data_IF_809195154617
#
_entry.id   IF_809195154617
#
_cell.length_a   1.000
_cell.length_b   1.000
_cell.length_c   1.000
_cell.angle_alpha   90.00
_cell.angle_beta   90.00
_cell.angle_gamma   90.00
#
_symmetry.space_group_name_H-M   'P 1'
#
loop_
_entity.id
_entity.type
_entity.pdbx_description
1 polymer ?
#
# COMPACT_ATOMS: atom_id res chain seq x y z
N UNK A 1 15.17 -15.88 12.86
CA UNK A 1 16.36 -15.65 11.88
C UNK A 1 16.88 -16.81 11.58
N UNK A 2 16.46 -17.61 11.22
CA UNK A 2 16.40 -18.80 10.55
C UNK A 2 15.82 -18.52 9.19
N UNK A 3 16.45 -18.67 7.88
CA UNK A 3 15.49 -18.90 6.58
C UNK A 3 15.82 -17.60 5.79
N UNK A 4 16.80 -16.62 6.26
CA UNK A 4 16.96 -15.16 5.82
C UNK A 4 17.92 -15.88 4.64
N UNK A 5 18.06 -14.96 2.95
CA UNK A 5 16.63 -14.75 2.95
C UNK A 5 15.15 -15.56 2.28
N UNK A 6 14.43 -14.99 2.87
CA UNK A 6 13.36 -15.98 2.44
C UNK A 6 12.71 -16.00 1.01
N UNK A 7 12.24 -17.07 0.21
CA UNK A 7 12.26 -17.68 -0.91
C UNK A 7 10.91 -17.37 -1.37
N UNK A 8 9.88 -17.46 -0.28
CA UNK A 8 8.25 -16.87 -0.48
C UNK A 8 7.85 -16.06 1.46
N UNK A 9 6.42 -15.40 1.30
CA UNK A 9 5.92 -14.66 2.39
C UNK A 9 5.47 -15.42 3.21
N UNK A 10 5.52 -17.45 2.95
CA UNK A 10 5.54 -18.28 3.88
C UNK A 10 6.02 -18.44 4.60
N UNK A 11 7.68 -18.33 4.08
CA UNK A 11 8.44 -18.35 5.34
C UNK A 11 8.83 -17.73 6.05
N UNK A 12 8.80 -16.62 5.54
CA UNK A 12 8.46 -15.30 6.20
C UNK A 12 7.80 -15.36 7.62
N UNK A 13 6.46 -15.89 7.41
CA UNK A 13 5.41 -15.78 8.12
C UNK A 13 5.83 -16.82 9.33
N UNK A 14 6.72 -17.92 8.95
CA UNK A 14 6.68 -18.75 9.69
C UNK A 14 8.43 -18.46 10.57
N UNK A 15 9.12 -17.96 10.11
CA UNK A 15 10.50 -17.33 10.83
C UNK A 15 9.77 -16.21 12.09
N UNK A 16 8.66 -15.61 11.97
CA UNK A 16 8.33 -14.86 12.42
C UNK A 16 7.15 -15.12 13.64
N UNK A 17 6.98 -16.35 13.15
CA UNK A 17 5.61 -16.81 14.45
C UNK A 17 4.35 -16.13 14.21
N UNK A 18 4.39 -15.63 12.95
CA UNK A 18 3.07 -14.89 12.46
C UNK A 18 1.95 -15.71 12.01
N UNK A 19 1.74 -17.14 11.95
CA UNK A 19 1.42 -18.00 11.20
C UNK A 19 -0.44 -17.39 11.77
N UNK A 20 -0.97 -17.87 12.93
CA UNK A 20 -2.09 -17.39 13.40
C UNK A 20 -2.54 -15.98 12.85
N UNK A 21 -2.13 -15.24 13.16
CA UNK A 21 -2.76 -13.54 12.68
C UNK A 21 -2.93 -13.20 11.24
N UNK A 22 -2.20 -14.80 10.41
CA UNK A 22 -1.97 -14.28 9.18
C UNK A 22 -3.37 -15.32 8.63
N UNK A 23 -3.53 -16.20 8.54
CA UNK A 23 -4.86 -17.14 8.85
C UNK A 23 -5.59 -17.17 9.51
N UNK A 24 -6.62 -16.32 9.95
CA UNK A 24 -7.43 -15.84 10.40
C UNK A 24 -7.94 -14.83 10.32
N UNK A 25 -9.55 -14.26 10.31
CA UNK A 25 -9.75 -12.91 10.04
C UNK A 25 -9.41 -11.91 11.61
N UNK A 26 -9.54 -10.94 11.01
CA UNK A 26 -9.37 -9.95 12.05
C UNK A 26 -10.28 -10.05 13.29
N UNK A 27 -11.05 -10.38 12.68
CA UNK A 27 -12.79 -10.35 13.92
C UNK A 27 -12.56 -11.50 14.31
N UNK A 28 -12.29 -12.67 13.74
CA UNK A 28 -12.24 -13.81 14.53
C UNK A 28 -11.28 -13.87 15.65
N UNK A 29 -9.96 -13.40 15.14
CA UNK A 29 -8.99 -13.39 16.13
C UNK A 29 -9.00 -12.58 17.44
N UNK A 30 -9.60 -11.10 17.14
CA UNK A 30 -9.75 -10.57 18.33
C UNK A 30 -10.94 -10.70 19.33
N UNK A 31 -12.41 -11.64 18.99
CA UNK A 31 -12.87 -12.34 19.37
C UNK A 31 -12.24 -13.50 20.39
N UNK A 32 -11.74 -14.48 19.41
CA UNK A 32 -11.10 -15.63 20.32
C UNK A 32 -9.91 -15.17 21.50
N UNK A 33 -9.76 -13.72 21.52
CA UNK A 33 -8.09 -13.17 22.19
C UNK A 33 -9.26 -11.77 22.96
N UNK A 34 -11.00 -12.49 23.29
CA UNK A 34 -11.97 -11.82 24.54
C UNK A 34 -12.16 -10.16 24.40
N UNK A 35 -11.81 -9.93 22.79
CA UNK A 35 -12.00 -8.80 22.72
C UNK A 35 -13.33 -8.53 22.19
N UNK A 36 -14.25 -7.11 23.08
CA UNK A 36 -15.69 -7.26 22.72
C UNK A 36 -16.16 -6.84 21.31
N UNK A 37 -17.23 -7.48 20.53
CA UNK A 37 -17.80 -7.47 19.62
C UNK A 37 -17.88 -5.77 19.45
N UNK A 38 -18.48 -5.30 20.24
CA UNK A 38 -18.74 -3.32 20.01
C UNK A 38 -17.42 -3.33 20.10
N UNK A 39 -16.16 -3.40 20.49
CA UNK A 39 -14.35 -2.61 20.05
C UNK A 39 -14.57 -2.69 18.76
N UNK A 40 -14.72 -4.36 18.02
CA UNK A 40 -14.11 -4.98 16.97
C UNK A 40 -14.63 -4.09 16.07
N UNK A 41 -16.04 -3.74 16.07
CA UNK A 41 -17.15 -3.60 14.46
C UNK A 41 -17.01 -1.76 14.77
N UNK A 42 -16.94 -1.23 16.34
CA UNK A 42 -17.23 -0.07 16.07
C UNK A 42 -15.40 0.55 15.70
N UNK A 43 -14.59 0.49 16.15
CA UNK A 43 -13.08 0.73 16.54
C UNK A 43 -12.51 -0.07 15.27
N UNK A 44 -12.04 -1.08 15.54
CA UNK A 44 -11.05 -1.52 14.30
C UNK A 44 -11.30 -2.10 13.10
N UNK A 45 -12.76 -2.30 13.06
CA UNK A 45 -13.36 -2.06 11.26
C UNK A 45 -13.62 -0.54 11.15
N UNK A 46 -13.67 0.47 11.40
CA UNK A 46 -13.84 1.74 11.37
C UNK A 46 -12.45 1.98 10.15
N UNK A 47 -11.34 2.10 11.05
CA UNK A 47 -9.57 1.33 11.14
C UNK A 47 -9.50 0.92 9.49
N UNK A 48 -9.47 -0.29 9.68
CA UNK A 48 -9.29 -1.52 8.86
C UNK A 48 -10.08 -0.57 7.42
N UNK A 49 -11.20 -0.32 7.34
CA UNK A 49 -11.79 0.42 6.46
C UNK A 49 -11.27 1.57 6.06
N UNK A 50 -10.64 2.53 6.58
CA UNK A 50 -10.10 3.55 6.34
C UNK A 50 -8.69 3.79 5.79
N UNK A 51 -7.81 2.34 6.74
CA UNK A 51 -6.60 2.24 5.95
C UNK A 51 -6.48 1.34 4.73
N UNK A 52 -7.28 0.15 3.95
CA UNK A 52 -7.39 -0.88 3.81
C UNK A 52 -8.85 -0.81 2.75
N UNK A 53 -9.52 -0.18 3.09
CA UNK A 53 -10.94 0.01 2.05
C UNK A 53 -11.88 -1.47 2.79
N UNK A 54 -11.69 -2.25 3.55
CA UNK A 54 -11.12 -3.67 4.03
C UNK A 54 -12.46 -3.84 5.02
N UNK A 55 -13.04 -4.57 5.35
CA UNK A 55 -13.55 -5.12 6.88
C UNK A 55 -13.47 -6.21 7.58
N UNK A 56 -13.34 -6.15 8.95
CA UNK A 56 -12.93 -6.63 9.84
C UNK A 56 -13.39 -8.71 9.30
N UNK A 57 -14.08 -8.64 8.96
CA UNK A 57 -14.44 -10.00 8.70
C UNK A 57 -13.80 -10.32 7.45
N UNK A 58 -13.09 -9.93 6.69
CA UNK A 58 -12.77 -10.39 5.35
C UNK A 58 -10.94 -10.52 5.24
N UNK A 59 -10.59 -9.54 6.05
CA UNK A 59 -9.07 -9.19 6.24
C UNK A 59 -8.61 -10.02 7.22
N UNK A 60 -7.26 -10.72 6.77
CA UNK A 60 -6.79 -11.56 7.92
C UNK A 60 -6.21 -10.51 9.46
N UNK A 61 -6.07 -11.07 10.36
CA UNK A 61 -5.64 -10.25 11.60
C UNK A 61 -4.47 -9.56 11.62
N UNK A 62 -3.79 -10.09 11.03
CA UNK A 62 -2.38 -9.24 11.15
C UNK A 62 -2.14 -7.81 10.33
N UNK A 63 -3.00 -7.82 9.57
CA UNK A 63 -3.24 -6.58 8.34
C UNK A 63 -4.41 -5.65 8.94
N UNK A 64 -5.57 -6.57 10.33
CA UNK A 64 -5.98 -5.79 11.00
C UNK A 64 -4.98 -5.13 12.42
N UNK A 65 -4.35 -5.53 12.78
CA UNK A 65 -2.85 -5.01 13.96
C UNK A 65 -2.51 -4.03 13.01
N UNK A 66 -1.85 -4.67 11.84
CA UNK A 66 -1.16 -3.14 11.04
C UNK A 66 -2.00 -1.75 11.10
N UNK A 67 -3.39 -1.85 10.66
CA UNK A 67 -4.21 -1.26 10.84
C UNK A 67 -4.14 -0.37 11.46
N UNK A 68 -3.94 -1.15 13.18
CA UNK A 68 -4.28 -0.24 14.44
C UNK A 68 -2.91 0.35 14.71
N UNK A 69 -1.82 -0.19 14.25
CA UNK A 69 -0.53 0.40 14.63
C UNK A 69 0.51 1.56 14.00
N UNK A 70 -0.85 2.48 13.02
CA UNK A 70 -0.72 3.42 12.46
C UNK A 70 -0.76 4.50 13.21
N UNK A 71 0.84 4.61 13.92
CA UNK A 71 0.48 5.96 14.93
C UNK A 71 2.10 6.41 14.81
N UNK A 72 2.08 7.72 14.82
CA UNK A 72 3.68 8.41 14.63
C UNK A 72 3.78 8.66 13.43
N UNK A 73 2.62 8.55 12.31
CA UNK A 73 2.73 8.99 11.02
C UNK A 73 3.46 9.90 10.58
N UNK A 74 4.70 9.83 9.59
CA UNK A 74 5.14 11.37 9.72
C UNK A 74 4.93 11.38 7.94
N UNK A 75 5.05 12.95 7.51
CA UNK A 75 5.05 13.00 5.91
C UNK A 75 5.95 14.41 5.91
N UNK A 76 6.90 14.20 4.58
CA UNK A 76 7.65 15.15 4.08
C UNK A 76 6.96 16.43 3.83
N UNK A 77 7.53 17.23 4.34
CA UNK A 77 7.38 18.81 3.54
C UNK A 77 7.35 18.71 1.87
N UNK A 78 6.31 19.04 1.46
CA UNK A 78 6.24 19.38 -0.28
C UNK A 78 6.14 17.86 -0.80
N UNK A 79 5.65 16.98 0.09
CA UNK A 79 5.31 15.67 -0.49
C UNK A 79 6.03 14.67 -0.45
N UNK A 80 5.61 13.63 -0.10
CA UNK A 80 6.58 11.85 -0.02
C UNK A 80 7.79 11.39 -0.87
N UNK A 81 6.50 12.17 -2.47
CA UNK A 81 7.43 11.91 -3.74
C UNK A 81 8.85 12.42 -3.42
N UNK A 82 9.68 13.01 -2.77
CA UNK A 82 11.02 13.57 -2.57
C UNK A 82 11.67 12.40 -2.16
N UNK A 83 11.19 11.52 -1.21
CA UNK A 83 11.87 10.23 -0.28
C UNK A 83 12.56 9.46 -1.50
N UNK A 84 11.26 8.91 -2.95
CA UNK A 84 11.31 8.05 -3.90
C UNK A 84 12.70 8.86 -4.86
N UNK A 85 12.22 9.95 -5.18
CA UNK A 85 13.20 10.70 -6.39
C UNK A 85 14.68 10.98 -5.34
N UNK A 86 15.00 11.08 -4.47
CA UNK A 86 16.21 10.79 -3.68
C UNK A 86 17.05 9.47 -3.73
N UNK A 87 15.88 8.12 -3.26
CA UNK A 87 16.63 6.90 -3.53
C UNK A 87 17.23 6.66 -4.63
N UNK A 88 16.24 6.95 -5.99
CA UNK A 88 16.37 6.97 -7.54
C UNK A 88 17.80 7.62 -7.78
N UNK A 89 18.08 9.00 -7.34
CA UNK A 89 19.36 9.50 -7.51
C UNK A 89 20.59 8.79 -7.06
N UNK A 90 20.60 8.86 -5.72
CA UNK A 90 21.56 7.86 -5.22
C UNK A 90 21.42 6.40 -5.33
N UNK A 91 20.62 6.14 -5.79
CA UNK A 91 21.48 4.68 -6.04
C UNK A 91 22.02 4.65 -7.63
N UNK A 92 22.20 5.63 -8.14
CA UNK A 92 22.93 5.75 -9.77
C UNK A 92 21.91 4.93 -10.80
N UNK A 93 20.99 4.43 -10.87
CA UNK A 93 20.39 3.62 -11.96
C UNK A 93 20.08 5.04 -12.82
N UNK A 94 19.67 3.83 -14.19
CA UNK A 94 19.10 4.33 -15.05
C UNK A 94 17.84 4.51 -15.13
N UNK A 95 16.97 5.51 -15.25
CA UNK A 95 15.87 5.74 -15.30
C UNK A 95 15.25 5.58 -16.34
N UNK A 96 14.33 4.65 -16.71
CA UNK A 96 13.46 4.91 -18.30
C UNK A 96 12.02 5.44 -17.35
N UNK A 97 10.88 6.27 -18.50
CA UNK A 97 9.62 7.14 -18.40
C UNK A 97 9.48 6.81 -19.65
N UNK A 98 8.05 7.17 -19.52
CA UNK A 98 6.73 7.31 -20.58
C UNK A 98 7.13 5.96 -21.59
N UNK A 99 6.83 6.50 -22.76
CA UNK A 99 7.03 4.73 -23.52
C UNK A 99 7.76 4.12 -24.10
N UNK A 100 9.21 4.85 -23.39
CA UNK A 100 10.49 3.75 -23.94
C UNK A 100 10.83 3.41 -22.46
N UNK A 101 10.04 3.58 -21.26
CA UNK A 101 10.29 2.80 -19.99
C UNK A 101 9.27 2.19 -19.79
N UNK A 102 7.87 2.13 -20.44
CA UNK A 102 6.62 1.16 -20.20
C UNK A 102 7.07 -0.09 -20.50
N UNK A 103 7.34 -1.31 -19.97
CA UNK A 103 7.88 -2.46 -19.80
C UNK A 103 6.14 -3.27 -20.12
N UNK A 104 6.27 -4.07 -21.32
CA UNK A 104 5.27 -4.79 -22.07
C UNK A 104 5.52 -6.33 -21.92
N UNK A 105 6.83 -6.52 -21.68
CA UNK A 105 7.17 -8.04 -22.27
C UNK A 105 8.61 -8.66 -21.49
N UNK A 106 8.58 -9.76 -20.85
CA UNK A 106 9.91 -10.74 -19.85
C UNK A 106 9.72 -11.93 -20.93
N UNK A 107 10.69 -12.03 -21.42
CA UNK A 107 11.17 -13.34 -22.16
C UNK A 107 12.23 -13.80 -21.44
N UNK A 108 12.06 -14.87 -20.98
CA UNK A 108 13.56 -15.77 -20.84
C UNK A 108 14.21 -16.50 -21.75
N UNK A 109 15.91 -15.92 -22.03
CA UNK A 109 16.58 -16.11 -22.62
C UNK A 109 16.84 -17.56 -23.11
N UNK A 110 17.06 -18.51 -23.72
CA UNK A 110 17.56 -19.72 -24.11
C UNK A 110 19.06 -19.48 -24.18
N UNK A 111 19.00 -20.98 -23.79
CA UNK A 111 20.88 -21.32 -23.16
C UNK A 111 21.13 -20.87 -21.91
N UNK A 112 22.71 -21.19 -21.58
CA UNK A 112 23.00 -21.83 -20.58
C UNK A 112 22.79 -20.39 -19.15
N UNK A 113 22.93 -19.24 -19.90
CA UNK A 113 22.37 -17.70 -19.01
C UNK A 113 21.07 -17.84 -18.87
N UNK A 114 20.94 -17.74 -17.68
CA UNK A 114 19.28 -17.29 -17.02
C UNK A 114 18.85 -15.82 -17.22
N UNK A 115 19.44 -15.20 -18.32
CA UNK A 115 19.22 -14.13 -18.90
C UNK A 115 17.59 -13.96 -18.97
N UNK A 116 17.29 -12.52 -19.05
CA UNK A 116 15.26 -12.27 -19.76
C UNK A 116 15.60 -10.34 -19.92
N UNK A 117 15.35 -10.85 -21.72
CA UNK A 117 14.72 -9.86 -22.30
C UNK A 117 13.98 -9.28 -21.42
N UNK A 118 13.85 -7.52 -21.51
CA UNK A 118 12.80 -7.02 -21.39
C UNK A 118 12.53 -5.71 -22.36
N UNK A 119 11.03 -6.31 -22.65
CA UNK A 119 11.14 -5.13 -23.80
C UNK A 119 9.72 -4.08 -23.70
N UNK A 120 9.66 -3.07 -24.29
CA UNK A 120 9.19 -1.69 -23.78
C UNK A 120 7.94 -1.42 -25.20
N UNK A 121 7.43 -0.59 -24.73
CA UNK A 121 5.99 0.06 -25.60
C UNK A 121 6.57 0.42 -27.12
N UNK A 122 7.89 1.05 -26.71
CA UNK A 122 8.57 1.66 -28.20
C UNK A 122 9.02 0.66 -29.17
N UNK A 123 8.58 -0.98 -28.93
CA UNK A 123 9.49 -1.88 -29.69
C UNK A 123 10.76 -2.24 -29.14
N UNK A 124 11.28 -1.30 -28.44
CA UNK A 124 12.36 -1.60 -28.01
C UNK A 124 12.43 -2.86 -26.76
N UNK A 125 14.06 -2.83 -26.47
CA UNK A 125 14.13 -4.19 -25.42
C UNK A 125 15.83 -4.13 -25.10
N UNK A 126 16.16 -4.66 -24.15
CA UNK A 126 17.72 -5.14 -24.01
C UNK A 126 17.55 -6.34 -22.72
N UNK A 127 18.57 -6.83 -22.59
CA UNK A 127 18.60 -8.14 -21.88
C UNK A 127 19.14 -8.00 -20.66
N UNK A 128 19.03 -8.48 -19.71
CA UNK A 128 19.20 -8.36 -18.07
C UNK A 128 19.99 -9.79 -17.65
N UNK A 129 21.14 -9.41 -16.76
CA UNK A 129 21.02 -10.67 -15.46
C UNK A 129 20.15 -11.04 -14.89
N UNK A 130 19.35 -10.29 -14.50
CA UNK A 130 17.85 -10.25 -13.61
C UNK A 130 17.03 -9.16 -13.50
N UNK A 131 15.59 -9.72 -13.51
CA UNK A 131 14.86 -8.23 -13.62
C UNK A 131 13.69 -8.70 -11.93
N UNK A 132 13.38 -7.84 -11.51
CA UNK A 132 12.76 -7.56 -10.06
C UNK A 132 11.73 -6.62 -10.36
N UNK A 133 10.46 -7.24 -10.72
CA UNK A 133 9.23 -7.01 -11.19
C UNK A 133 8.79 -6.18 -9.35
N UNK A 134 8.43 -4.78 -9.31
CA UNK A 134 8.42 -3.78 -8.19
C UNK A 134 6.85 -3.21 -8.33
N UNK A 135 6.05 -3.75 -9.41
CA UNK A 135 4.94 -3.11 -9.50
C UNK A 135 3.43 -4.32 -9.34
N UNK A 136 2.06 -4.12 -8.92
CA UNK A 136 1.25 -4.71 -8.75
C UNK A 136 0.76 -5.70 -10.35
N UNK A 137 1.42 -6.60 -10.57
CA UNK A 137 1.78 -7.57 -11.80
C UNK A 137 -0.01 -7.57 -12.70
N UNK A 138 -1.03 -7.43 -11.88
CA UNK A 138 -2.24 -7.59 -12.47
C UNK A 138 -2.64 -5.92 -12.98
N UNK A 139 -1.95 -4.85 -12.50
CA UNK A 139 -2.12 -3.41 -12.96
C UNK A 139 -0.67 -3.04 -14.26
N UNK A 140 0.41 -3.67 -14.53
CA UNK A 140 1.35 -3.72 -14.95
C UNK A 140 0.95 -4.20 -16.58
N UNK A 141 0.36 -5.05 -16.68
CA UNK A 141 0.26 -5.41 -18.28
C UNK A 141 1.34 -6.41 -19.32
N UNK A 142 2.18 -6.44 -18.27
CA UNK A 142 3.55 -7.04 -18.92
C UNK A 142 3.16 -8.96 -19.29
N UNK A 143 3.77 -9.71 -20.56
CA UNK A 143 3.96 -10.57 -20.98
C UNK A 143 4.74 -11.05 -20.41
N UNK A 144 5.00 -12.48 -19.43
CA UNK A 144 5.98 -13.37 -19.66
C UNK A 144 5.85 -14.41 -21.25
N UNK A 145 7.25 -14.55 -21.54
CA UNK A 145 7.41 -15.20 -22.36
C UNK A 145 8.50 -16.08 -22.35
N UNK A 146 8.58 -17.52 -22.87
CA UNK A 146 9.51 -18.73 -23.21
C UNK A 146 9.63 -19.06 -21.69
N UNK A 147 8.35 -19.12 -20.73
CA UNK A 147 8.60 -19.50 -19.26
C UNK A 147 7.13 -20.33 -19.34
N UNK A 148 6.93 -21.70 -18.60
CA UNK A 148 5.60 -21.75 -18.19
C UNK A 148 6.03 -21.29 -16.46
N UNK A 149 6.22 -20.39 -16.06
CA UNK A 149 6.14 -20.09 -14.78
C UNK A 149 5.39 -18.04 -14.99
N UNK A 150 4.25 -18.12 -14.13
CA UNK A 150 3.70 -17.08 -13.39
C UNK A 150 3.65 -16.55 -12.72
N UNK A 151 3.32 -15.65 -12.62
CA UNK A 151 3.36 -14.14 -11.24
C UNK A 151 1.99 -14.85 -10.74
N UNK A 152 1.66 -14.87 -9.59
CA UNK A 152 0.11 -14.62 -9.41
C UNK A 152 -0.44 -13.78 -9.28
N UNK A 153 -1.77 -13.64 -9.64
CA UNK A 153 -2.77 -12.47 -9.88
C UNK A 153 -3.72 -12.44 -8.34
N UNK A 154 -3.92 -11.10 -7.90
CA UNK A 154 -5.04 -10.80 -6.93
C UNK A 154 -5.70 -9.87 -7.22
N UNK A 155 -6.83 -10.13 -6.41
CA UNK A 155 -8.37 -9.08 -6.26
C UNK A 155 -7.68 -8.48 -5.84
N UNK A 156 -7.68 -7.26 -6.35
CA UNK A 156 -7.54 -5.86 -6.17
C UNK A 156 -8.68 -4.99 -5.30
N UNK A 157 -8.33 -4.23 -4.45
CA UNK A 157 -9.62 -3.51 -3.68
C UNK A 157 -9.73 -2.26 -4.63
N UNK A 158 -10.83 -1.63 -5.09
CA UNK A 158 -10.99 -0.83 -5.86
C UNK A 158 -11.50 0.73 -4.80
N UNK A 159 -10.56 1.93 -4.38
CA UNK A 159 -10.78 2.79 -3.83
C UNK A 159 -10.74 3.84 -4.59
N UNK A 160 -11.68 4.88 -4.49
CA UNK A 160 -12.06 6.10 -4.43
C UNK A 160 -11.67 7.40 -4.13
N UNK A 161 -11.10 8.63 -4.06
CA UNK A 161 -10.45 9.22 -3.54
C UNK A 161 -11.20 10.65 -4.49
N UNK A 162 -11.82 11.06 -3.66
CA UNK A 162 -12.51 12.51 -4.03
C UNK A 162 -11.71 13.83 -3.00
N UNK A 163 -10.99 14.51 -4.04
CA UNK A 163 -10.68 15.64 -3.13
C UNK A 163 -11.55 16.94 -3.59
N UNK A 164 -11.92 17.40 -2.21
CA UNK A 164 -12.68 18.71 -2.63
C UNK A 164 -12.35 20.03 -1.97
N UNK A 165 -12.24 21.17 -2.60
CA UNK A 165 -11.95 22.52 -1.65
C UNK A 165 -13.76 23.10 -1.50
N UNK A 166 -13.94 23.18 -0.41
CA UNK A 166 -15.31 23.89 0.40
C UNK A 166 -14.60 24.58 1.52
N UNK A 167 -16.29 25.99 1.41
CA UNK A 167 -15.85 27.03 2.00
C UNK A 167 -16.46 26.79 3.60
N UNK A 168 -17.13 25.43 3.82
CA UNK A 168 -17.92 24.74 5.22
C UNK A 168 -16.28 23.97 5.88
N UNK A 169 -16.24 25.55 7.10
CA UNK A 169 -14.92 24.49 7.86
C UNK A 169 -15.06 22.94 8.60
N UNK A 170 -16.39 22.61 8.17
CA UNK A 170 -17.06 21.19 9.01
C UNK A 170 -17.57 20.58 8.29
N UNK A 171 -17.98 19.18 8.35
CA UNK A 171 -18.98 17.95 7.93
C UNK A 171 -20.55 18.80 7.97
N UNK A 172 -21.16 18.51 7.11
CA UNK A 172 -22.55 18.91 7.44
C UNK A 172 -23.25 17.83 9.15
N UNK A 173 -23.56 19.10 9.73
CA UNK A 173 -24.41 18.44 11.19
C UNK A 173 -26.15 17.61 11.01
N UNK A 174 -26.76 18.05 9.64
CA UNK A 174 -27.87 17.46 9.58
C UNK A 174 -27.58 16.46 8.87
N UNK A 175 -26.39 16.29 7.95
CA UNK A 175 -25.61 14.70 7.23
C UNK A 175 -25.85 13.62 8.75
N UNK A 176 -24.89 14.13 9.80
CA UNK A 176 -24.23 13.23 10.98
C UNK A 176 -25.52 13.23 11.93
N UNK A 177 -26.56 13.98 11.87
CA UNK A 177 -27.41 13.92 12.43
C UNK A 177 -27.29 14.67 13.93
N UNK A 178 -26.17 15.47 13.82
CA UNK A 178 -25.45 16.41 15.07
C UNK A 178 -26.52 17.84 15.59
N UNK A 179 -26.64 18.14 16.69
CA UNK A 179 -27.51 19.33 16.83
C UNK A 179 -26.83 20.58 16.84
N UNK A 180 -27.84 21.83 15.72
CA UNK A 180 -27.00 22.68 15.81
C UNK A 180 -25.99 23.34 16.21
N UNK A 181 -26.09 23.25 17.81
CA UNK A 181 -24.65 23.73 19.00
C UNK A 181 -23.72 22.82 19.07
N UNK A 182 -23.55 21.74 18.03
CA UNK A 182 -22.41 20.76 18.22
C UNK A 182 -21.65 20.82 17.33
N UNK A 183 -20.40 20.56 17.10
CA UNK A 183 -19.81 20.59 16.38
C UNK A 183 -19.27 19.08 15.88
N UNK A 184 -19.59 18.85 14.60
CA UNK A 184 -18.99 17.83 13.65
C UNK A 184 -17.17 17.79 13.81
N UNK A 185 -16.92 16.42 14.12
CA UNK A 185 -15.23 15.88 13.92
C UNK A 185 -14.80 16.34 12.59
N UNK A 186 -13.83 16.86 12.48
CA UNK A 186 -12.85 17.05 10.98
C UNK A 186 -11.83 15.80 10.34
N UNK A 187 -12.15 14.95 10.89
CA UNK A 187 -11.89 13.36 10.91
C UNK A 187 -12.81 12.49 11.35
N UNK A 188 -13.48 11.91 10.52
CA UNK A 188 -14.63 10.60 10.74
C UNK A 188 -13.93 9.71 9.52
N UNK A 189 -14.08 8.60 10.58
CA UNK A 189 -14.07 7.37 10.15
C UNK A 189 -15.30 6.76 9.97
N UNK A 190 -15.92 5.90 9.16
CA UNK A 190 -17.04 4.89 9.40
C UNK A 190 -17.32 3.52 9.52
N UNK A 191 -17.85 2.63 9.81
CA UNK A 191 -18.08 1.62 9.99
C UNK A 191 -19.58 1.30 9.42
N UNK A 192 -19.59 -0.08 9.25
CA UNK A 192 -21.09 -0.96 8.96
C UNK A 192 -22.04 0.01 9.89
N UNK A 193 -23.17 -0.15 9.64
CA UNK A 193 -24.56 0.21 10.89
C UNK A 193 -24.92 -0.65 11.19
N UNK A 194 -25.73 -0.76 12.33
CA UNK A 194 -26.33 -1.98 12.85
C UNK A 194 -27.43 -2.73 12.10
N UNK A 195 -28.21 -1.74 11.11
CA UNK A 195 -29.39 -2.60 9.88
C UNK A 195 -27.99 -2.68 8.84
N UNK A 196 -27.05 -2.98 9.06
CA UNK A 196 -26.19 -3.27 8.03
C UNK A 196 -26.50 -2.46 6.85
N UNK A 197 -26.30 -1.21 6.85
CA UNK A 197 -26.48 -0.26 5.99
C UNK A 197 -25.08 0.12 5.43
N UNK A 198 -24.19 0.27 4.06
CA UNK A 198 -23.03 0.71 4.00
C UNK A 198 -23.20 2.35 3.96
N UNK A 199 -22.03 2.65 5.06
CA UNK A 199 -21.96 4.26 5.00
C UNK A 199 -21.35 4.80 3.35
N UNK A 200 -21.85 5.55 2.98
CA UNK A 200 -21.68 6.22 1.62
C UNK A 200 -19.95 6.54 1.61
N UNK A 201 -19.25 6.49 2.61
CA UNK A 201 -17.66 6.83 2.60
C UNK A 201 -16.94 5.65 3.49
N UNK A 202 -15.88 5.70 3.46
CA UNK A 202 -15.07 5.08 4.22
C UNK A 202 -14.50 6.14 5.42
N UNK A 203 -14.29 6.97 5.03
CA UNK A 203 -13.36 7.93 5.81
C UNK A 203 -13.55 9.68 5.15
N UNK A 204 -13.38 10.08 5.72
CA UNK A 204 -13.30 11.88 5.79
C UNK A 204 -12.65 12.64 6.62
N UNK A 205 -11.44 13.31 5.86
CA UNK A 205 -10.92 14.24 6.50
C UNK A 205 -10.53 15.52 5.80
N UNK A 206 -10.56 16.69 6.73
CA UNK A 206 -10.11 17.83 6.81
C UNK A 206 -8.66 18.32 6.81
N UNK A 207 -7.96 18.07 5.70
CA UNK A 207 -6.45 18.00 5.35
C UNK A 207 -5.66 19.37 6.01
N UNK A 208 -6.46 20.33 5.53
CA UNK A 208 -5.62 22.01 5.32
C UNK A 208 -6.66 22.85 5.38
N UNK A 209 -6.29 23.98 5.83
CA UNK A 209 -7.18 25.38 5.48
C UNK A 209 -5.92 25.99 3.71
N UNK A 210 -6.51 26.55 3.23
CA UNK A 210 -6.35 26.99 1.80
C UNK A 210 -6.68 28.37 1.66
N UNK A 211 -5.34 29.40 2.04
CA UNK A 211 -6.15 30.80 1.79
C UNK A 211 -5.70 31.56 0.29
N UNK A 212 -6.43 32.33 0.01
CA UNK A 212 -6.03 33.58 -1.02
C UNK A 212 -6.55 32.87 -1.95
N UNK A 213 -7.73 31.94 -2.37
CA UNK A 213 -7.76 31.06 -3.89
C UNK A 213 -8.41 31.81 -4.59
N UNK A 214 -7.60 31.83 -6.06
CA UNK A 214 -8.66 32.34 -7.10
C UNK A 214 -8.80 30.90 -7.66
N UNK A 215 -10.54 31.19 -8.24
CA UNK A 215 -10.74 30.31 -8.97
C UNK A 215 -12.02 30.39 -9.62
N UNK A 216 -12.37 30.12 -10.82
CA UNK A 216 -13.66 30.62 -11.60
C UNK A 216 -14.01 32.07 -11.57
N UNK A 217 -12.66 32.94 -11.91
CA UNK A 217 -13.07 34.55 -11.45
C UNK A 217 -13.52 34.98 -9.98
N UNK A 218 -13.27 34.06 -9.22
CA UNK A 218 -14.06 34.38 -7.67
C UNK A 218 -12.97 34.52 -6.76
N UNK A 219 -12.93 35.23 -5.94
CA UNK A 219 -11.44 35.01 -4.93
C UNK A 219 -12.16 34.41 -3.31
N UNK A 220 -11.56 33.66 -2.98
CA UNK A 220 -12.08 33.12 -1.82
C UNK A 220 -10.69 33.49 -0.64
N UNK A 221 -11.04 34.13 0.54
CA UNK A 221 -10.10 34.13 1.31
C UNK A 221 -9.26 32.95 2.19
N UNK A 222 -10.49 32.02 2.11
CA UNK A 222 -10.53 31.27 3.29
C UNK A 222 -11.20 29.69 2.52
N UNK A 223 -10.45 28.56 2.07
CA UNK A 223 -11.27 27.48 2.00
C UNK A 223 -10.49 26.07 2.66
N UNK A 224 -11.37 25.25 2.66
CA UNK A 224 -10.89 24.07 3.77
C UNK A 224 -10.48 22.50 1.98
N UNK A 225 -9.11 22.03 2.16
CA UNK A 225 -9.49 20.66 1.86
C UNK A 225 -9.85 19.56 2.56
N UNK A 226 -10.19 19.09 1.72
CA UNK A 226 -11.55 17.68 2.16
C UNK A 226 -10.96 16.36 1.78
N UNK A 227 -10.78 15.78 1.90
CA UNK A 227 -10.17 14.03 1.25
C UNK A 227 -11.43 12.69 1.75
N UNK A 228 -12.49 12.45 0.57
CA UNK A 228 -12.89 11.57 1.04
C UNK A 228 -12.54 9.95 0.58
N UNK A 229 -12.68 8.93 1.32
CA UNK A 229 -12.68 7.58 0.58
C UNK A 229 -13.83 6.69 0.66
N UNK A 230 -13.90 6.40 -0.74
CA UNK A 230 -15.03 5.57 -0.75
C UNK A 230 -14.92 4.33 -1.85
N UNK A 231 -15.56 3.28 -1.56
CA UNK A 231 -15.57 2.85 -2.84
C UNK A 231 -16.46 2.61 -3.87
N UNK A 232 -17.76 3.46 -3.81
CA UNK A 232 -17.90 4.22 -5.24
C UNK A 232 -17.57 5.34 -5.47
N UNK A 233 -17.68 5.73 -6.67
CA UNK A 233 -17.38 7.96 -6.69
C UNK A 233 -18.70 8.41 -5.87
N UNK A 234 -18.50 9.28 -5.17
CA UNK A 234 -19.12 10.28 -4.74
C UNK A 234 -20.19 11.07 -5.51
N UNK A 235 -21.23 11.13 -6.27
CA UNK A 235 -22.04 12.37 -6.99
C UNK A 235 -21.97 13.65 -6.25
N UNK A 236 -22.40 14.49 -6.52
CA UNK A 236 -21.85 16.29 -6.39
C UNK A 236 -23.58 16.26 -4.87
N UNK A 237 -24.36 15.71 -5.31
CA UNK A 237 -25.20 15.75 -4.41
C UNK A 237 -25.30 15.04 -2.86
N UNK A 238 -24.43 13.87 -3.08
CA UNK A 238 -23.77 13.54 -1.93
C UNK A 238 -22.78 14.34 -1.18
N UNK A 239 -22.37 14.61 -2.15
CA UNK A 239 -21.15 16.07 -1.30
C UNK A 239 -21.61 17.30 -0.80
N UNK A 240 -22.82 17.73 -1.59
CA UNK A 240 -23.30 18.35 -0.53
C UNK A 240 -23.82 18.38 0.45
N UNK A 241 -24.51 17.47 0.48
CA UNK A 241 -25.12 16.60 1.53
C UNK A 241 -24.01 16.63 3.23
N UNK A 242 -22.87 16.16 2.37
CA UNK A 242 -22.19 15.35 3.60
C UNK A 242 -21.39 16.70 4.02
N UNK A 243 -20.93 17.53 3.11
CA UNK A 243 -20.08 18.69 3.41
C UNK A 243 -21.10 20.17 4.03
N UNK A 244 -22.49 20.40 3.81
CA UNK A 244 -23.51 21.70 3.98
C UNK A 244 -22.22 23.00 3.17
N UNK A 245 -21.50 22.79 2.39
CA UNK A 245 -21.11 24.02 1.90
C UNK A 245 -21.03 24.12 0.43
N UNK A 246 -20.46 25.46 0.14
CA UNK A 246 -20.30 25.51 -1.23
C UNK A 246 -19.05 24.47 -1.46
N UNK A 247 -18.90 24.02 -2.59
CA UNK A 247 -18.24 22.86 -3.44
C UNK A 247 -17.49 24.01 -4.37
N UNK A 248 -16.18 24.42 -4.42
CA UNK A 248 -15.66 25.32 -5.36
C UNK A 248 -14.92 24.58 -6.36
N UNK A 249 -14.30 23.17 -6.23
CA UNK A 249 -13.25 22.26 -6.49
C UNK A 249 -13.09 21.29 -6.23
N UNK A 250 -13.55 20.25 -7.33
CA UNK A 250 -13.36 18.90 -6.71
C UNK A 250 -12.53 17.79 -7.81
N UNK A 251 -12.05 16.80 -6.80
CA UNK A 251 -10.90 16.01 -8.28
C UNK A 251 -11.00 14.82 -7.53
N UNK A 252 -11.60 13.50 -8.54
CA UNK A 252 -11.85 12.38 -8.49
C UNK A 252 -10.68 11.23 -8.89
N UNK A 253 -10.18 10.19 -8.34
CA UNK A 253 -9.20 9.58 -9.00
C UNK A 253 -9.44 8.00 -8.10
N UNK A 254 -9.57 7.28 -9.16
CA UNK A 254 -10.15 6.05 -8.93
C UNK A 254 -8.76 4.65 -9.07
N UNK A 255 -8.46 3.76 -8.41
CA UNK A 255 -7.22 2.88 -8.27
C UNK A 255 -7.70 1.99 -7.48
N UNK A 256 -7.09 0.53 -8.44
CA UNK A 256 -6.94 -0.70 -7.14
C UNK A 256 -5.74 -0.54 -6.02
N UNK A 257 -6.23 -0.21 -5.51
CA UNK A 257 -5.12 0.71 -3.97
C UNK A 257 -4.51 -0.63 -3.00
N UNK A 258 -5.02 -1.74 -3.01
CA UNK A 258 -4.54 -3.39 -2.19
C UNK A 258 -5.12 -4.41 -2.49
N UNK A 259 -4.17 -4.93 -2.13
CA UNK A 259 -4.85 -6.67 -2.81
C UNK A 259 -5.91 -6.78 -1.69
N UNK A 260 -6.58 -7.71 -2.19
CA UNK A 260 -7.80 -8.28 -1.19
C UNK A 260 -7.19 -9.16 0.35
N UNK A 261 -7.04 -8.37 1.21
CA UNK A 261 -6.13 -9.42 2.53
C UNK A 261 -7.32 -10.06 3.13
N UNK A 262 -8.13 -10.86 2.51
CA UNK A 262 -8.37 -12.23 2.97
C UNK A 262 -7.35 -13.04 3.54
N UNK A 263 -7.59 -14.41 4.93
CA UNK A 263 -6.59 -15.30 5.30
C UNK A 263 -6.46 -16.12 3.79
N UNK A 264 -4.71 -16.46 3.24
CA UNK A 264 -4.85 -16.73 1.85
C UNK A 264 -4.63 -18.31 2.12
N UNK A 265 -5.29 -18.95 1.37
CA UNK A 265 -5.17 -20.18 1.17
C UNK A 265 -3.78 -20.85 0.67
N UNK A 266 -3.21 -19.83 0.11
CA UNK A 266 -1.69 -20.24 -1.00
C UNK A 266 -0.69 -18.45 -0.60
N UNK A 267 0.55 -18.98 -0.52
CA UNK A 267 0.84 -17.54 0.12
C UNK A 267 2.48 -17.52 -1.26
N UNK A 268 2.10 -16.52 -1.89
CA UNK A 268 3.02 -16.04 -2.99
C UNK A 268 4.25 -15.96 -2.81
N UNK A 269 5.17 -16.28 -3.70
CA UNK A 269 6.20 -16.07 -3.55
C UNK A 269 7.77 -15.03 -4.11
N UNK A 270 8.55 -14.49 -3.26
CA UNK A 270 9.63 -13.54 -4.63
C UNK A 270 9.98 -14.28 -5.33
N UNK A 271 10.37 -15.43 -5.22
CA UNK A 271 11.19 -15.98 -6.36
C UNK A 271 9.86 -16.64 -6.98
N UNK A 272 9.70 -16.01 -8.77
CA UNK A 272 8.80 -16.18 -10.01
C UNK A 272 9.80 -17.54 -10.73
N UNK A 273 10.62 -17.30 -11.10
CA UNK A 273 11.75 -18.33 -12.26
C UNK A 273 13.32 -17.69 -11.52
N UNK A 274 14.16 -18.44 -12.21
CA UNK A 274 15.78 -17.97 -12.36
C UNK A 274 15.81 -16.54 -12.42
N UNK A 275 16.17 -15.69 -11.32
CA UNK A 275 16.49 -14.62 -11.79
C UNK A 275 15.31 -13.66 -12.04
N UNK A 276 14.40 -13.92 -12.04
CA UNK A 276 12.88 -13.33 -11.62
C UNK A 276 11.96 -13.50 -10.45
N UNK A 277 11.89 -12.04 -10.17
CA UNK A 277 11.61 -11.73 -8.36
C UNK A 277 10.74 -10.97 -8.72
N UNK A 278 9.60 -11.14 -7.55
CA UNK A 278 8.40 -10.17 -7.50
C UNK A 278 8.29 -9.72 -5.94
N UNK A 279 8.68 -8.39 -6.09
CA UNK A 279 8.66 -7.97 -4.58
C UNK A 279 7.29 -7.57 -3.90
N UNK A 280 6.12 -7.67 -4.76
CA UNK A 280 4.72 -7.42 -4.49
C UNK A 280 4.01 -8.03 -4.08
N UNK A 281 4.76 -9.72 -3.65
CA UNK A 281 3.99 -11.01 -3.20
C UNK A 281 4.22 -10.49 -1.40
N UNK A 282 4.70 -9.48 -1.11
CA UNK A 282 4.25 -8.97 -0.02
C UNK A 282 3.10 -8.55 0.39
N UNK A 283 2.77 -7.33 -0.55
CA UNK A 283 1.77 -6.65 -0.51
C UNK A 283 0.01 -7.93 -0.10
N UNK A 284 0.01 -9.36 -0.40
CA UNK A 284 -0.85 -9.91 -0.04
C UNK A 284 -0.89 -10.45 1.16
N UNK A 285 0.38 -10.36 2.32
CA UNK A 285 0.11 -10.09 3.27
C UNK A 285 0.12 -8.92 4.13
N UNK A 286 1.22 -7.99 3.39
CA UNK A 286 0.88 -6.68 4.65
C UNK A 286 1.29 -5.51 3.34
N UNK A 287 0.49 -4.60 3.09
CA UNK A 287 1.10 -3.49 2.53
C UNK A 287 0.83 -2.47 3.09
N UNK A 288 2.27 -2.25 3.33
CA UNK A 288 2.98 -0.63 3.35
C UNK A 288 4.36 -0.82 3.02
N UNK A 289 4.72 0.77 3.10
CA UNK A 289 5.88 1.15 2.18
C UNK A 289 7.16 0.37 3.36
N UNK A 290 6.89 0.03 4.50
CA UNK A 290 7.82 -0.63 5.14
C UNK A 290 8.05 -1.75 5.48
N UNK A 291 6.72 -2.58 4.80
CA UNK A 291 7.27 -4.25 4.03
C UNK A 291 7.25 -4.32 2.89
N UNK A 292 7.38 -3.42 2.33
CA UNK A 292 7.68 -2.96 1.04
C UNK A 292 9.44 -2.92 0.64
N UNK A 293 9.82 -2.52 1.89
CA UNK A 293 11.31 -2.18 2.46
C UNK A 293 12.49 -3.31 2.91
N UNK A 294 11.72 -4.16 3.59
CA UNK A 294 11.31 -5.04 3.66
C UNK A 294 11.59 -6.55 2.31
N UNK A 295 10.57 -6.77 1.59
CA UNK A 295 10.66 -7.40 0.44
C UNK A 295 11.96 -6.86 -1.06
N UNK A 296 12.10 -6.01 -0.60
CA UNK A 296 13.13 -5.14 -1.43
C UNK A 296 14.46 -5.44 -0.73
N UNK A 297 14.51 -5.46 0.56
CA UNK A 297 16.12 -5.97 1.12
C UNK A 297 16.36 -7.91 0.71
N UNK A 298 14.90 -8.39 1.06
CA UNK A 298 15.12 -9.63 0.77
C UNK A 298 15.20 -10.18 -0.53
N UNK A 299 14.98 -9.41 -1.45
CA UNK A 299 14.65 -9.83 -2.86
C UNK A 299 16.40 -9.66 -3.53
N UNK A 300 16.80 -8.52 -2.48
CA UNK A 300 18.39 -7.99 -3.10
C UNK A 300 19.55 -9.38 -2.62
N UNK A 301 19.16 -9.72 -1.35
CA UNK A 301 19.64 -10.74 -0.50
C UNK A 301 19.93 -12.05 -0.97
N UNK A 302 18.53 -12.35 -1.91
CA UNK A 302 18.52 -13.78 -2.53
C UNK A 302 18.79 -13.63 -3.70
N UNK A 303 18.99 -12.70 -4.38
CA UNK A 303 19.80 -12.06 -5.46
C UNK A 303 21.41 -12.72 -5.54
N UNK A 304 22.14 -12.27 -4.73
CA UNK A 304 23.06 -12.00 -4.43
C UNK A 304 23.50 -13.28 -3.58
N UNK A 305 23.12 -14.11 -3.11
CA UNK A 305 23.33 -15.48 -2.71
C UNK A 305 23.19 -16.07 -3.74
N UNK A 306 22.63 -16.35 -4.49
CA UNK A 306 22.24 -16.66 -5.81
C UNK A 306 23.36 -16.73 -6.64
N UNK A 307 24.20 -15.37 -6.92
CA UNK A 307 25.49 -14.90 -7.62
C UNK A 307 26.42 -15.04 -7.03
N UNK A 308 26.77 -15.38 -6.12
CA UNK A 308 28.02 -15.15 -5.27
C UNK A 308 28.23 -16.25 -4.00
N UNK A 309 27.00 -17.24 -4.38
CA UNK A 309 27.22 -18.65 -3.52
C UNK A 309 26.67 -18.36 -2.57
N UNK A 310 25.70 -19.59 -1.31
CA UNK A 310 25.06 -19.44 -0.26
C UNK A 310 26.31 -19.17 0.79
N UNK A 311 27.63 -18.92 0.69
CA UNK A 311 28.33 -18.33 1.82
C UNK A 311 28.19 -16.56 1.68
N UNK A 312 27.60 -16.25 0.85
CA UNK A 312 27.51 -14.91 1.14
C UNK A 312 25.92 -15.05 2.28
N UNK A 313 26.81 -14.05 3.03
CA UNK A 313 25.49 -13.65 3.65
C UNK A 313 25.43 -11.84 4.57
N UNK A 314 24.70 -11.14 3.58
CA UNK A 314 24.27 -9.61 4.15
C UNK A 314 24.07 -10.04 4.98
N UNK A 315 25.02 -9.08 6.38
CA UNK A 315 24.80 -8.74 7.70
C UNK A 315 25.41 -10.10 8.80
N UNK A 316 26.18 -10.71 8.97
CA UNK A 316 26.74 -12.12 9.84
C UNK A 316 26.63 -11.13 11.20
N UNK A 317 26.88 -10.20 10.91
CA UNK A 317 27.48 -9.39 12.44
C UNK A 317 26.47 -8.51 12.81
N UNK A 318 24.87 -8.49 12.58
CA UNK A 318 24.04 -7.18 12.83
C UNK A 318 22.96 -8.20 13.96
N UNK A 319 23.43 -7.55 15.48
CA UNK A 319 22.24 -7.79 16.61
C UNK A 319 22.18 -6.73 16.42
N UNK A 320 20.53 -6.28 16.53
CA UNK A 320 19.31 -5.47 16.56
C UNK A 320 20.10 -4.38 17.71
N UNK A 321 20.90 -5.00 18.96
CA UNK A 321 20.93 -4.14 20.14
C UNK A 321 22.26 -3.35 20.02
N UNK A 322 22.97 -3.38 18.54
CA UNK A 322 23.74 -3.09 18.34
C UNK A 322 23.85 -1.42 17.33
N UNK A 323 22.85 -1.35 16.80
CA UNK A 323 22.62 -0.55 15.80
C UNK A 323 22.45 0.52 16.64
N UNK A 324 22.92 1.94 16.92
CA UNK A 324 22.26 3.04 17.42
C UNK A 324 21.76 3.44 16.15
N UNK A 325 20.54 3.50 16.12
CA UNK A 325 19.52 3.94 15.23
C UNK A 325 19.84 5.13 14.15
N UNK A 326 21.05 5.78 14.57
CA UNK A 326 21.30 6.85 13.81
C UNK A 326 22.57 6.85 12.50
N UNK A 327 23.12 5.83 12.80
CA UNK A 327 24.44 5.81 12.21
C UNK A 327 24.79 4.69 10.89
N UNK A 328 23.73 3.98 10.78
CA UNK A 328 24.33 2.76 9.63
C UNK A 328 23.02 2.24 8.65
N UNK A 329 22.21 3.41 8.32
CA UNK A 329 21.42 3.39 7.35
C UNK A 329 21.86 3.07 5.98
N UNK A 330 22.89 3.82 5.56
CA UNK A 330 24.33 3.55 4.28
C UNK A 330 24.80 2.59 4.24
N UNK A 331 25.31 1.44 5.41
CA UNK A 331 25.99 0.28 5.31
C UNK A 331 24.83 -0.96 5.09
N UNK A 332 24.86 -1.68 3.94
CA UNK A 332 23.89 -2.94 4.44
C UNK A 332 24.49 -4.05 5.17
N UNK A 333 25.87 -3.45 5.49
CA UNK A 333 26.60 -4.66 6.45
C UNK A 333 26.95 -3.97 7.85
N UNK A 334 26.40 -4.66 8.65
CA UNK A 334 27.02 -4.01 9.91
C UNK A 334 28.56 -5.09 9.97
N UNK A 335 29.49 -4.26 10.28
CA UNK A 335 30.92 -4.48 10.04
C UNK A 335 31.02 -5.24 11.36
#
# INVERSE_FOLDING_TARGET
>A
KSGFPWSSVKGLVHSLGLQDPSTVSTKNYYMSHKVSAAFVDEVINGVTRANYAQHVEHIHALAGMVSMAATNAFSMEGGNTQIFERMLAASGATVHTGIAGQVTGLMRMQGASSQWWVGTRDGRGSVFDAVIIATPWQSAHITLLNTEHTVPMFDMQQVHVTLVATDAPRPSQAYFGYAATSQVPRTILTTQAPDGSVPEFLSLSYLREIHHVRHAGTTWDKLYLVKLFSLAPLSPQQLERILSGRIVWTRHHAWSAYPQLTPPSKWPSFHVAQNLYNINAMERWVSTVETSTIAAKNTVASLLQNWLGAGFVLGQNCTWESASVAAHWDTWGCT
#
